data_IF_189800011049
#
_entry.id   IF_189800011049
#
_cell.length_a   1.000
_cell.length_b   1.000
_cell.length_c   1.000
_cell.angle_alpha   90.00
_cell.angle_beta   90.00
_cell.angle_gamma   90.00
#
_symmetry.space_group_name_H-M   'P 1'
#
loop_
_entity.id
_entity.type
_entity.pdbx_description
1 polymer ?
#
# COMPACT_ATOMS: atom_id res chain seq x y z
N UNK A 1 21.56 10.97 -13.47
CA UNK A 1 20.15 11.31 -13.83
C UNK A 1 19.79 10.85 -12.25
N UNK A 2 18.89 12.13 -11.99
CA UNK A 2 17.90 12.03 -10.70
C UNK A 2 16.59 10.98 -10.78
N UNK A 3 16.51 10.03 -10.04
CA UNK A 3 15.29 9.38 -9.79
C UNK A 3 14.86 9.52 -8.43
N UNK A 4 13.17 9.48 -8.76
CA UNK A 4 12.74 9.40 -7.41
C UNK A 4 11.69 8.06 -7.44
N UNK A 5 11.93 7.42 -6.47
CA UNK A 5 10.99 6.00 -5.95
C UNK A 5 10.01 6.83 -5.11
N UNK A 6 8.81 6.43 -5.53
CA UNK A 6 7.33 6.63 -4.66
C UNK A 6 6.56 5.63 -4.42
N UNK A 7 5.95 5.18 -3.66
CA UNK A 7 4.68 4.85 -3.15
C UNK A 7 3.78 5.43 -2.45
N UNK A 8 2.41 4.66 -3.22
CA UNK A 8 1.37 5.03 -2.90
C UNK A 8 0.55 3.83 -2.45
N UNK A 9 0.04 3.94 -0.96
CA UNK A 9 -0.77 2.79 -0.61
C UNK A 9 -2.32 3.47 -0.60
N UNK A 10 -3.24 2.20 -0.73
CA UNK A 10 -4.64 2.86 -1.07
C UNK A 10 -5.08 1.67 0.16
N UNK A 11 -5.93 1.63 0.92
CA UNK A 11 -6.60 1.27 2.16
C UNK A 11 -7.86 1.36 1.98
N UNK A 12 -8.09 -0.02 0.57
CA UNK A 12 -10.35 0.14 0.49
C UNK A 12 -10.61 -0.65 1.28
N UNK A 13 -11.76 -0.59 0.60
CA UNK A 13 -12.90 -1.54 1.64
C UNK A 13 -12.87 -2.70 1.16
N UNK A 14 -12.09 -3.50 0.48
CA UNK A 14 -12.24 -4.99 -0.39
C UNK A 14 -10.46 -4.92 -0.14
N UNK A 15 -9.84 -4.16 -0.49
CA UNK A 15 -8.60 -4.69 -1.02
C UNK A 15 -7.35 -3.46 -0.45
N UNK A 16 -6.31 -4.00 0.04
CA UNK A 16 -5.61 -3.11 0.55
C UNK A 16 -4.41 -3.23 -0.52
N UNK A 17 -3.59 -1.61 -1.37
CA UNK A 17 -2.79 -2.11 -2.34
C UNK A 17 -1.45 -1.00 -1.94
N UNK A 18 -0.55 -1.32 -3.04
CA UNK A 18 0.58 -0.75 -2.68
C UNK A 18 1.14 -0.40 -3.74
N UNK A 19 1.54 0.88 -4.88
CA UNK A 19 2.06 1.02 -5.90
C UNK A 19 3.06 1.51 -6.12
N UNK A 20 4.45 1.24 -6.83
CA UNK A 20 5.82 1.45 -6.54
C UNK A 20 5.73 2.04 -7.70
N UNK A 21 6.25 3.53 -7.55
CA UNK A 21 6.65 4.51 -8.82
C UNK A 21 8.20 4.67 -9.22
N UNK A 22 8.63 4.51 -10.13
CA UNK A 22 9.79 5.65 -10.84
C UNK A 22 9.36 6.84 -11.67
N UNK A 23 10.26 8.08 -11.19
CA UNK A 23 9.72 9.02 -11.28
C UNK A 23 11.20 10.01 -11.63
N UNK A 24 10.67 9.82 -12.77
CA UNK A 24 12.66 11.25 -13.96
C UNK A 24 12.04 11.97 -14.73
N UNK A 25 13.05 13.11 -14.87
CA UNK A 25 12.15 14.01 -16.08
C UNK A 25 12.77 13.45 -16.80
N UNK A 26 13.26 12.50 -17.73
CA UNK A 26 13.75 12.25 -19.04
C UNK A 26 12.16 11.19 -19.40
N UNK A 27 11.99 10.00 -18.64
CA UNK A 27 11.25 8.93 -18.53
C UNK A 27 9.89 9.30 -17.93
N UNK A 28 9.40 10.32 -17.23
CA UNK A 28 8.45 10.48 -16.47
C UNK A 28 8.33 9.57 -15.54
N UNK A 29 6.98 8.84 -15.30
CA UNK A 29 6.42 8.04 -14.26
C UNK A 29 6.01 6.50 -15.01
N UNK A 30 6.71 5.56 -13.87
CA UNK A 30 6.63 4.47 -14.39
C UNK A 30 6.36 3.33 -13.19
N UNK A 31 5.23 2.55 -13.26
CA UNK A 31 4.98 1.93 -12.40
C UNK A 31 5.87 0.54 -12.36
N UNK A 32 6.73 0.31 -11.44
CA UNK A 32 7.47 -0.46 -11.29
C UNK A 32 6.81 -1.69 -10.54
N UNK A 33 6.34 -1.65 -9.36
CA UNK A 33 5.52 -2.98 -8.67
C UNK A 33 4.42 -2.53 -8.28
N UNK A 34 3.55 -3.60 -8.14
CA UNK A 34 2.12 -3.33 -7.56
C UNK A 34 2.26 -5.04 -6.50
N UNK A 35 1.36 -4.50 -5.34
CA UNK A 35 1.36 -5.23 -4.35
C UNK A 35 -0.50 -5.74 -3.91
N UNK A 36 -0.82 -6.42 -3.64
CA UNK A 36 -2.12 -5.92 -2.92
C UNK A 36 -2.63 -7.27 -2.32
N UNK A 37 -3.32 -6.67 -1.40
CA UNK A 37 -4.22 -8.11 -0.31
C UNK A 37 -5.68 -7.79 0.11
N UNK A 38 -6.55 -9.06 -0.10
CA UNK A 38 -7.82 -8.71 -0.07
C UNK A 38 -8.08 -9.26 1.56
N UNK A 39 -8.45 -7.43 1.87
CA UNK A 39 -8.96 -7.42 3.45
C UNK A 39 -10.69 -6.89 3.33
N UNK A 40 -11.56 -7.70 3.54
CA UNK A 40 -12.44 -6.90 3.28
C UNK A 40 -13.24 -6.00 4.90
N UNK A 41 -12.86 -5.01 5.15
CA UNK A 41 -12.98 -4.19 5.84
C UNK A 41 -14.27 -3.17 5.52
N UNK A 42 -15.08 -3.35 4.04
CA UNK A 42 -15.76 -2.64 4.15
C UNK A 42 -17.31 -3.92 4.64
N UNK A 43 -17.45 -4.66 4.16
CA UNK A 43 -18.35 -6.20 4.46
C UNK A 43 -18.16 -6.11 5.85
N UNK A 44 -17.06 -6.15 6.78
CA UNK A 44 -17.36 -6.21 8.11
C UNK A 44 -17.76 -5.38 9.08
N UNK A 45 -17.54 -3.62 8.26
CA UNK A 45 -18.07 -2.66 8.99
C UNK A 45 -20.01 -2.74 8.82
N UNK A 46 -19.84 -3.28 6.99
CA UNK A 46 -21.46 -3.08 7.20
C UNK A 46 -22.02 -3.96 7.89
N UNK A 47 -21.62 -5.39 8.41
CA UNK A 47 -22.41 -6.13 8.84
C UNK A 47 -22.22 -6.03 10.15
N UNK A 48 -21.13 -5.65 10.76
CA UNK A 48 -21.41 -5.33 12.76
C UNK A 48 -21.38 -3.75 12.86
N UNK A 49 -20.78 -3.21 12.22
CA UNK A 49 -20.36 -1.86 12.63
C UNK A 49 -19.62 -1.56 13.35
N UNK A 50 -18.38 -2.47 13.35
CA UNK A 50 -17.47 -2.81 13.75
C UNK A 50 -15.94 -3.35 13.09
N UNK A 51 -14.53 -2.97 13.43
CA UNK A 51 -13.86 -4.18 12.67
C UNK A 51 -12.89 -4.87 14.00
N UNK A 52 -13.00 -5.77 13.61
CA UNK A 52 -12.80 -7.27 14.80
C UNK A 52 -11.07 -6.97 14.57
N UNK A 53 -10.68 -7.24 15.66
CA UNK A 53 -9.22 -7.51 15.93
C UNK A 53 -8.57 -7.85 14.95
N UNK A 54 -9.15 -9.20 14.66
CA UNK A 54 -8.35 -9.83 13.74
C UNK A 54 -8.26 -9.42 12.52
N UNK A 55 -9.16 -8.31 11.95
CA UNK A 55 -9.21 -7.53 10.65
C UNK A 55 -8.29 -6.76 11.18
N UNK A 56 -7.95 -6.04 12.05
CA UNK A 56 -7.42 -4.79 12.75
C UNK A 56 -5.58 -5.54 12.15
N UNK A 57 -5.75 -6.69 13.05
CA UNK A 57 -4.01 -7.58 12.95
C UNK A 57 -3.66 -7.56 11.64
N UNK A 58 -4.54 -8.20 10.93
CA UNK A 58 -4.79 -8.67 9.34
C UNK A 58 -4.08 -7.49 8.76
N UNK A 59 -4.65 -6.18 8.71
CA UNK A 59 -4.45 -4.66 8.66
C UNK A 59 -3.11 -4.56 8.63
N UNK A 60 -2.79 -4.57 10.24
CA UNK A 60 -1.27 -4.15 10.68
C UNK A 60 -0.38 -4.91 9.83
N UNK A 61 -0.44 -6.17 9.02
CA UNK A 61 0.60 -7.20 8.88
C UNK A 61 0.62 -7.31 7.26
N UNK A 62 -0.73 -6.49 7.04
CA UNK A 62 -0.26 -5.67 5.34
C UNK A 62 0.53 -4.58 5.28
N UNK A 63 0.36 -3.31 6.34
CA UNK A 63 0.85 -2.75 6.18
C UNK A 63 2.39 -2.51 6.56
N UNK A 64 2.50 -3.66 7.66
CA UNK A 64 4.06 -3.93 7.83
C UNK A 64 4.73 -4.77 6.66
N UNK A 65 4.38 -5.31 5.59
CA UNK A 65 5.09 -5.40 4.75
C UNK A 65 5.20 -4.91 3.69
N UNK A 66 3.80 -3.90 3.26
CA UNK A 66 4.84 -2.65 2.61
C UNK A 66 5.66 -1.90 3.05
N UNK A 67 5.17 -1.56 4.30
CA UNK A 67 6.89 -0.68 5.20
C UNK A 67 8.26 -1.81 4.59
N UNK A 68 8.06 -2.63 4.85
CA UNK A 68 9.29 -3.62 4.57
C UNK A 68 9.78 -3.39 3.16
N UNK A 69 8.73 -3.57 2.17
CA UNK A 69 8.89 -3.48 1.12
C UNK A 69 9.50 -1.88 0.49
N UNK A 70 9.03 -1.07 1.10
CA UNK A 70 9.59 0.43 0.83
C UNK A 70 11.02 0.31 1.45
N UNK A 71 11.31 -0.38 2.29
CA UNK A 71 12.44 -0.56 3.11
C UNK A 71 13.42 -1.08 1.90
N UNK A 72 13.40 -2.25 1.17
CA UNK A 72 14.34 -2.60 -0.11
C UNK A 72 14.66 -1.64 -1.02
N UNK A 73 13.38 -1.16 -1.51
CA UNK A 73 13.86 -0.07 -2.27
C UNK A 73 14.36 1.06 -1.83
N UNK A 74 14.28 1.42 -0.61
CA UNK A 74 14.82 2.95 0.05
C UNK A 74 14.37 3.97 -0.29
N UNK A 75 12.77 3.87 0.09
CA UNK A 75 11.86 5.06 -0.33
C UNK A 75 11.82 5.66 0.69
N UNK A 76 11.69 7.31 0.93
CA UNK A 76 11.32 7.94 1.18
C UNK A 76 10.09 8.26 1.55
N UNK A 77 9.41 8.40 0.35
CA UNK A 77 8.72 9.60 0.15
C UNK A 77 7.43 8.53 -0.50
N UNK A 78 6.04 8.96 0.23
CA UNK A 78 4.90 8.02 0.31
C UNK A 78 3.77 8.42 0.24
N UNK A 79 2.73 8.56 -0.17
CA UNK A 79 1.26 8.61 0.30
C UNK A 79 0.43 7.67 0.76
N UNK A 80 -0.89 7.55 1.62
CA UNK A 80 -1.81 6.39 2.03
C UNK A 80 -2.96 7.23 1.56
#
# INVERSE_FOLDING_TARGET
MAVTIFAAIDVGSHETSMRIYEISKKYGVHEIEYVHHTARLGLETYSTKHISYTTIDKLCNILNGFSEKMKEYDIHDYMI
#
